data_IF_092499302490
#
_entry.id   IF_092499302490
#
_cell.length_a   1.000
_cell.length_b   1.000
_cell.length_c   1.000
_cell.angle_alpha   90.00
_cell.angle_beta   90.00
_cell.angle_gamma   90.00
#
_symmetry.space_group_name_H-M   'P 1'
#
loop_
_entity.id
_entity.type
_entity.pdbx_description
1 polymer ?
#
# COMPACT_ATOMS: atom_id res chain seq x y z
N UNK A 1 1.15 -22.07 15.76
CA UNK A 1 0.49 -20.04 16.29
C UNK A 1 1.50 -19.15 15.40
N UNK A 2 2.59 -19.51 15.56
CA UNK A 2 3.73 -18.79 14.37
C UNK A 2 2.99 -18.47 13.21
N UNK A 3 2.77 -20.01 12.44
CA UNK A 3 1.93 -20.22 11.17
C UNK A 3 0.88 -18.79 10.71
N UNK A 4 0.14 -19.30 12.00
CA UNK A 4 -1.42 -18.64 12.24
C UNK A 4 -1.16 -16.61 11.79
N UNK A 5 -0.24 -16.44 12.83
CA UNK A 5 0.31 -15.20 12.99
C UNK A 5 0.65 -14.50 11.29
N UNK A 6 1.79 -15.19 10.85
CA UNK A 6 2.57 -14.75 9.53
C UNK A 6 1.25 -15.18 8.08
N UNK A 7 0.45 -15.72 8.40
CA UNK A 7 -0.75 -16.16 7.61
C UNK A 7 -1.80 -14.58 7.19
N UNK A 8 -2.39 -14.26 8.96
CA UNK A 8 -2.75 -12.72 8.97
C UNK A 8 -2.24 -11.85 8.59
N UNK A 9 -0.70 -11.51 9.08
CA UNK A 9 0.04 -10.89 8.27
C UNK A 9 -0.29 -10.33 6.42
N UNK A 10 0.25 -11.66 6.46
CA UNK A 10 -0.04 -12.12 5.09
C UNK A 10 -1.34 -12.08 3.89
N UNK A 11 -2.17 -12.04 4.70
CA UNK A 11 -4.21 -11.54 4.18
C UNK A 11 -4.29 -10.00 4.43
N UNK A 12 -3.64 -9.16 5.26
CA UNK A 12 -3.56 -7.76 5.74
C UNK A 12 -3.08 -7.15 4.48
N UNK A 13 -1.73 -7.78 4.33
CA UNK A 13 -0.97 -6.97 2.83
C UNK A 13 -1.60 -7.23 1.69
N UNK A 14 -2.40 -8.34 1.58
CA UNK A 14 -3.17 -8.42 -0.06
C UNK A 14 -4.04 -7.25 0.52
N UNK A 15 -4.68 -7.32 1.45
CA UNK A 15 -6.24 -5.74 1.46
C UNK A 15 -5.44 -4.55 1.19
N UNK A 16 -4.34 -4.13 2.13
CA UNK A 16 -3.53 -3.12 1.57
C UNK A 16 -3.36 -2.92 -0.10
N UNK A 17 -2.62 -3.56 -0.51
CA UNK A 17 -2.40 -3.55 -2.02
C UNK A 17 -3.91 -3.65 -2.78
N UNK A 18 -4.84 -4.27 -2.05
CA UNK A 18 -6.27 -3.85 -3.00
C UNK A 18 -6.74 -2.95 -2.36
N UNK A 19 -6.84 -2.02 -1.58
CA UNK A 19 -6.99 -0.39 -1.27
C UNK A 19 -6.07 0.22 -2.14
N UNK A 20 -4.87 0.17 -2.33
CA UNK A 20 -4.03 0.61 -2.71
C UNK A 20 -4.43 1.48 -4.55
N UNK A 21 -4.53 0.12 -5.10
CA UNK A 21 -4.71 -0.37 -6.22
C UNK A 21 -6.08 0.34 -6.58
N UNK A 22 -6.96 0.36 -5.50
CA UNK A 22 -8.03 1.08 -5.70
C UNK A 22 -8.06 2.78 -5.69
N UNK A 23 -7.26 3.08 -5.20
CA UNK A 23 -6.28 4.24 -4.53
C UNK A 23 -6.18 4.95 -6.05
N UNK A 24 -5.17 4.59 -6.85
CA UNK A 24 -4.27 4.73 -7.86
C UNK A 24 -5.81 4.92 -9.22
N UNK A 25 -6.83 4.03 -9.06
CA UNK A 25 -8.12 3.91 -9.98
C UNK A 25 -8.62 5.05 -10.01
N UNK A 26 -8.50 6.01 -8.33
CA UNK A 26 -9.54 6.87 -8.83
C UNK A 26 -9.07 8.07 -9.76
N UNK A 27 -8.01 8.00 -10.03
CA UNK A 27 -7.73 9.16 -11.44
C UNK A 27 -8.22 8.70 -12.59
N UNK A 28 -8.61 7.63 -12.56
CA UNK A 28 -9.13 7.14 -13.98
C UNK A 28 -10.57 7.19 -14.05
N UNK A 29 -10.99 7.06 -13.13
CA UNK A 29 -13.02 6.60 -12.63
C UNK A 29 -13.05 8.28 -11.66
N UNK A 30 -14.43 8.19 -12.05
CA UNK A 30 -15.04 9.67 -11.44
C UNK A 30 -15.65 8.70 -10.00
N UNK A 31 -14.99 8.24 -9.06
CA UNK A 31 -15.29 8.06 -7.50
C UNK A 31 -16.04 8.97 -6.80
N UNK A 32 -17.35 8.96 -6.28
CA UNK A 32 -17.96 9.57 -5.94
C UNK A 32 -17.10 10.54 -4.84
N UNK A 33 -17.57 11.75 -4.42
CA UNK A 33 -16.94 12.55 -3.07
C UNK A 33 -16.70 12.00 -1.82
N UNK A 34 -18.05 11.20 -1.29
CA UNK A 34 -18.18 10.76 -0.30
C UNK A 34 -16.77 9.02 -0.29
N UNK A 35 -16.76 8.67 -1.10
CA UNK A 35 -15.75 7.20 -1.43
C UNK A 35 -14.61 7.73 -1.53
N UNK A 36 -14.74 9.03 -2.02
CA UNK A 36 -13.03 9.66 -2.27
C UNK A 36 -12.68 10.12 -0.75
N UNK A 37 -13.37 10.79 0.12
CA UNK A 37 -12.42 10.82 1.37
C UNK A 37 -12.59 9.86 2.01
N UNK A 38 -13.39 8.56 2.18
CA UNK A 38 -13.09 7.61 2.84
C UNK A 38 -11.73 6.93 2.04
N UNK A 39 -11.40 6.63 0.95
CA UNK A 39 -10.22 6.33 0.40
C UNK A 39 -8.84 7.21 1.17
N UNK A 40 -8.99 8.32 1.46
CA UNK A 40 -7.97 9.25 1.46
C UNK A 40 -7.27 9.37 2.95
N UNK A 41 -8.68 8.83 3.92
CA UNK A 41 -8.72 8.75 5.46
C UNK A 41 -8.32 7.46 5.42
N UNK A 42 -8.49 6.01 5.08
CA UNK A 42 -7.60 4.57 5.06
C UNK A 42 -6.58 5.10 4.21
N UNK A 43 -6.19 5.65 3.39
CA UNK A 43 -4.53 5.77 2.65
C UNK A 43 -3.38 6.27 3.44
N UNK A 44 -4.47 7.79 3.96
CA UNK A 44 -3.71 8.09 5.03
C UNK A 44 -2.06 8.05 5.75
N UNK A 45 -2.43 7.26 6.51
CA UNK A 45 -1.57 6.69 7.53
C UNK A 45 -0.25 5.76 6.39
N UNK A 46 -0.72 5.16 5.46
CA UNK A 46 0.23 4.67 4.70
C UNK A 46 1.04 5.42 3.87
N UNK A 47 0.26 6.56 3.19
CA UNK A 47 0.51 7.86 1.93
C UNK A 47 2.05 8.57 2.89
N UNK A 48 1.04 9.23 4.27
CA UNK A 48 2.15 10.29 5.00
C UNK A 48 3.99 9.77 5.14
N UNK A 49 3.58 8.87 5.81
CA UNK A 49 5.68 8.15 5.65
C UNK A 49 6.15 8.22 4.33
N UNK A 50 5.38 7.34 3.60
CA UNK A 50 6.03 7.19 2.08
C UNK A 50 6.34 8.92 1.30
N UNK A 51 5.26 9.75 1.55
CA UNK A 51 5.31 10.39 0.99
C UNK A 51 6.55 11.96 1.67
N UNK A 52 6.47 11.48 3.04
CA UNK A 52 7.76 12.14 3.88
C UNK A 52 9.15 11.56 3.08
N UNK A 53 8.97 10.32 2.89
CA UNK A 53 10.71 9.74 2.43
C UNK A 53 10.73 10.04 0.96
N UNK A 54 9.75 10.47 0.21
CA UNK A 54 9.29 10.96 -1.26
C UNK A 54 10.39 12.00 -1.50
N UNK A 55 9.13 12.82 -0.45
CA UNK A 55 10.10 14.15 -0.19
C UNK A 55 11.36 14.93 -0.35
N UNK A 56 12.16 13.80 0.43
CA UNK A 56 13.37 14.31 1.10
C UNK A 56 14.73 13.26 0.02
N UNK A 57 14.09 12.33 -0.90
CA UNK A 57 14.81 11.77 -1.99
C UNK A 57 14.58 12.45 -3.44
N UNK A 58 15.58 11.90 -4.66
CA UNK A 58 15.36 12.32 -5.86
C UNK A 58 13.78 12.11 -6.75
N UNK A 59 13.18 11.62 -6.25
CA UNK A 59 12.29 11.41 -6.86
C UNK A 59 11.14 12.13 -6.84
N UNK A 60 11.29 13.31 -5.65
CA UNK A 60 10.70 14.52 -5.73
C UNK A 60 10.22 15.18 -6.42
N UNK A 61 11.39 15.14 -7.94
CA UNK A 61 11.15 15.81 -8.77
C UNK A 61 10.30 15.55 -9.97
N UNK A 62 9.49 14.46 -9.63
CA UNK A 62 8.41 13.77 -10.51
C UNK A 62 7.08 14.95 -10.00
N UNK A 63 6.23 14.86 -11.61
CA UNK A 63 4.97 15.94 -11.35
C UNK A 63 4.03 14.65 -10.88
N UNK A 64 4.06 13.69 -10.64
CA UNK A 64 2.92 12.46 -10.55
C UNK A 64 3.64 11.96 -8.80
N UNK A 65 2.73 11.59 -7.94
CA UNK A 65 2.76 11.31 -6.79
C UNK A 65 3.16 10.10 -6.84
N UNK A 66 4.33 8.85 -6.36
CA UNK A 66 4.77 8.37 -6.72
C UNK A 66 4.73 6.67 -5.66
N UNK A 67 4.39 8.27 -4.46
CA UNK A 67 3.79 7.63 -3.24
C UNK A 67 3.19 6.10 -2.89
N UNK A 68 2.00 5.69 -3.89
CA UNK A 68 1.13 4.57 -3.48
C UNK A 68 2.20 3.39 -4.57
N UNK A 69 2.76 3.65 -5.46
CA UNK A 69 3.39 3.01 -6.49
C UNK A 69 4.47 2.20 -5.01
N UNK A 70 5.30 3.39 -4.62
CA UNK A 70 6.11 2.35 -3.62
C UNK A 70 5.19 1.50 -2.82
N UNK A 71 4.01 2.36 -2.10
CA UNK A 71 3.49 1.14 -1.01
C UNK A 71 3.26 -0.15 -1.81
N UNK A 72 2.80 -0.26 -2.97
CA UNK A 72 2.51 -1.19 -3.52
C UNK A 72 4.00 -2.30 -3.46
N UNK A 73 4.93 -1.67 -3.61
CA UNK A 73 5.90 -2.27 -4.21
C UNK A 73 7.05 -3.08 -2.71
N UNK A 74 6.63 -1.99 -1.51
CA UNK A 74 7.19 -2.64 -0.02
C UNK A 74 5.49 -3.77 0.14
N UNK A 75 4.77 -3.32 0.25
CA UNK A 75 3.88 -4.37 0.24
C UNK A 75 4.21 -5.95 -0.05
N UNK A 76 4.01 -5.73 -1.83
CA UNK A 76 3.96 -6.86 -2.54
C UNK A 76 5.55 -7.81 -1.82
N UNK A 77 6.77 -7.07 -1.81
CA UNK A 77 8.10 -7.75 -1.23
C UNK A 77 7.46 -8.08 0.37
N UNK A 78 6.97 -7.41 1.21
CA UNK A 78 6.54 -8.17 2.58
C UNK A 78 5.88 -9.68 2.44
N UNK A 79 4.50 -9.46 1.42
CA UNK A 79 3.65 -10.96 1.00
C UNK A 79 4.78 -11.83 0.80
N UNK A 80 5.84 -11.62 -0.38
CA UNK A 80 6.34 -12.74 -0.50
C UNK A 80 7.62 -13.04 0.16
N UNK A 81 7.55 -12.49 1.38
CA UNK A 81 8.69 -12.95 2.52
C UNK A 81 7.37 -13.72 3.53
N UNK A 82 6.76 -13.01 3.99
CA UNK A 82 5.69 -14.24 4.38
C UNK A 82 5.69 -15.21 3.49
N UNK A 83 5.12 -14.96 2.77
CA UNK A 83 4.95 -16.60 1.60
C UNK A 83 6.26 -17.48 2.11
N UNK A 84 7.21 -17.26 1.97
CA UNK A 84 8.72 -17.68 2.00
C UNK A 84 8.67 -18.23 3.52
N UNK A 85 8.70 -17.25 4.99
CA UNK A 85 8.13 -18.05 6.16
C UNK A 85 7.49 -19.04 6.06
N UNK A 86 6.05 -18.74 5.64
CA UNK A 86 5.20 -19.80 5.79
C UNK A 86 5.41 -21.29 5.51
N UNK A 87 6.77 -21.33 4.28
CA UNK A 87 7.02 -22.56 3.85
C UNK A 87 7.78 -23.18 4.77
N UNK A 88 8.63 -22.30 5.89
CA UNK A 88 9.80 -22.98 6.61
C UNK A 88 8.90 -23.45 7.89
N UNK A 89 7.69 -22.72 8.33
CA UNK A 89 6.73 -23.48 9.51
C UNK A 89 5.65 -24.91 8.80
#
# INVERSE_FOLDING_TARGET
MNYYLVYSLYLLLIIIMIIDVIYMLRGIIPLGSFINNILDNMMKPLLCPVRFIVRHSILKSLKTDISPYIILIIASYLQSVCKMIMKIY
#
